data_IF_698936244731
#
_entry.id   IF_698936244731
#
_cell.length_a   1.000
_cell.length_b   1.000
_cell.length_c   1.000
_cell.angle_alpha   90.00
_cell.angle_beta   90.00
_cell.angle_gamma   90.00
#
_symmetry.space_group_name_H-M   'P 1'
#
loop_
_entity.id
_entity.type
_entity.pdbx_description
1 polymer ?
#
# COMPACT_ATOMS: atom_id res chain seq x y z
N UNK A 1 -13.95 10.49 26.03
CA UNK A 1 -15.24 11.37 25.70
C UNK A 1 -15.98 10.62 24.69
N UNK A 2 -15.64 10.34 23.66
CA UNK A 2 -16.75 9.04 22.62
C UNK A 2 -15.65 7.72 22.71
N UNK A 3 -16.91 7.15 22.59
CA UNK A 3 -16.28 5.43 22.43
C UNK A 3 -16.65 5.24 20.90
N UNK A 4 -16.01 4.63 20.24
CA UNK A 4 -15.60 3.80 18.88
C UNK A 4 -16.36 2.84 19.02
N UNK A 5 -17.10 2.33 18.67
CA UNK A 5 -17.75 1.00 19.20
C UNK A 5 -17.65 0.18 17.50
N UNK A 6 -17.54 -1.38 17.86
CA UNK A 6 -17.59 -1.93 16.41
C UNK A 6 -18.59 -2.21 15.56
N UNK A 7 -18.87 -1.41 14.77
CA UNK A 7 -20.45 -1.18 13.72
C UNK A 7 -21.07 -2.42 13.30
N UNK A 8 -20.59 -3.66 13.66
CA UNK A 8 -20.91 -4.82 13.97
C UNK A 8 -21.81 -5.21 15.07
N UNK A 9 -21.92 -4.15 16.16
CA UNK A 9 -22.36 -4.85 17.35
C UNK A 9 -23.81 -3.59 17.72
N UNK A 10 -24.84 -3.72 17.99
CA UNK A 10 -25.98 -2.57 18.20
C UNK A 10 -25.03 -2.31 19.50
N UNK A 11 -26.14 -0.29 19.39
CA UNK A 11 -25.08 0.88 20.35
C UNK A 11 -25.87 0.88 21.76
N UNK A 12 -27.16 -0.33 21.56
CA UNK A 12 -27.86 -0.21 22.94
C UNK A 12 -27.36 -0.50 23.91
N UNK A 13 -26.61 -1.55 24.00
CA UNK A 13 -26.28 -2.03 25.49
C UNK A 13 -24.89 -1.34 25.63
N UNK A 14 -24.35 -0.44 24.61
CA UNK A 14 -23.29 0.17 25.17
C UNK A 14 -23.90 1.51 26.29
N UNK A 15 -24.88 2.03 25.71
CA UNK A 15 -25.91 3.09 26.16
C UNK A 15 -26.02 2.79 27.42
N UNK A 16 -26.91 1.38 27.37
CA UNK A 16 -27.51 1.17 28.68
C UNK A 16 -26.47 0.46 30.00
N UNK A 17 -25.52 0.56 29.92
CA UNK A 17 -24.31 0.19 30.28
C UNK A 17 -23.45 1.44 30.73
N UNK A 18 -23.19 2.58 30.14
CA UNK A 18 -23.06 3.89 30.53
C UNK A 18 -24.02 4.74 31.17
N UNK A 19 -25.13 3.99 30.80
CA UNK A 19 -26.35 4.36 31.98
C UNK A 19 -26.72 4.45 33.51
N UNK A 20 -26.28 2.99 33.46
CA UNK A 20 -25.75 2.58 34.52
C UNK A 20 -25.15 2.58 35.14
N UNK A 21 -23.44 2.83 35.10
CA UNK A 21 -22.30 3.28 35.23
C UNK A 21 -22.29 4.98 36.29
N UNK A 22 -23.21 5.63 35.26
CA UNK A 22 -23.62 7.15 35.76
C UNK A 22 -24.45 7.24 36.98
N UNK A 23 -25.70 6.41 37.08
CA UNK A 23 -26.80 5.69 37.60
C UNK A 23 -25.91 4.89 39.39
N UNK A 24 -24.84 4.27 39.32
CA UNK A 24 -24.52 3.80 40.46
C UNK A 24 -23.20 4.79 40.75
N UNK A 25 -23.14 5.78 40.47
CA UNK A 25 -21.61 6.60 40.36
C UNK A 25 -20.38 6.07 40.03
N UNK A 26 -20.66 5.07 38.84
CA UNK A 26 -19.08 4.68 38.72
C UNK A 26 -18.55 5.74 38.01
N UNK A 27 -19.20 6.77 37.15
CA UNK A 27 -18.84 7.80 36.39
C UNK A 27 -19.57 8.52 37.02
N UNK A 28 -18.56 9.81 37.78
CA UNK A 28 -19.51 10.93 38.04
C UNK A 28 -19.95 12.03 36.87
N UNK A 29 -21.12 12.66 37.18
CA UNK A 29 -22.27 13.66 36.36
C UNK A 29 -21.05 14.24 35.96
N UNK A 30 -19.92 15.57 36.90
CA UNK A 30 -19.09 15.78 36.49
C UNK A 30 -17.67 15.78 35.41
N UNK A 31 -17.50 14.09 35.47
CA UNK A 31 -16.73 13.68 34.46
C UNK A 31 -17.42 13.89 33.15
N UNK A 32 -18.98 13.43 32.97
CA UNK A 32 -19.74 12.95 31.83
C UNK A 32 -20.21 14.31 31.28
N UNK A 33 -20.26 15.45 32.11
CA UNK A 33 -20.03 17.00 31.55
C UNK A 33 -19.02 17.87 31.57
N UNK A 34 -18.11 16.92 31.40
CA UNK A 34 -16.84 17.41 30.64
C UNK A 34 -16.52 17.18 29.62
N UNK A 35 -16.84 15.66 29.53
CA UNK A 35 -16.85 15.34 28.25
C UNK A 35 -17.68 15.46 27.35
N UNK A 36 -19.00 15.96 27.80
CA UNK A 36 -19.72 16.85 26.33
C UNK A 36 -19.56 17.67 26.39
N UNK A 37 -18.92 18.68 26.97
CA UNK A 37 -18.34 20.17 26.98
C UNK A 37 -17.25 20.09 25.50
N UNK A 38 -15.97 19.44 26.11
CA UNK A 38 -15.31 18.86 24.67
C UNK A 38 -15.32 18.85 23.86
N UNK A 39 -16.61 17.75 23.20
CA UNK A 39 -17.30 17.53 22.29
C UNK A 39 -18.11 18.73 21.69
N UNK A 40 -18.37 19.31 22.52
CA UNK A 40 -19.51 20.55 22.36
C UNK A 40 -18.05 21.82 21.75
N UNK A 41 -17.29 22.09 22.80
CA UNK A 41 -16.36 23.00 22.27
C UNK A 41 -15.84 22.69 20.71
N UNK A 42 -15.65 21.32 20.56
CA UNK A 42 -15.04 20.53 19.03
C UNK A 42 -16.16 21.14 17.76
N UNK A 43 -17.35 20.68 18.29
CA UNK A 43 -18.45 21.29 17.19
C UNK A 43 -18.50 22.78 17.07
N UNK A 44 -18.74 23.43 17.80
CA UNK A 44 -17.89 24.78 17.70
C UNK A 44 -16.97 25.58 16.76
N UNK A 45 -15.78 25.05 17.51
CA UNK A 45 -14.51 24.83 16.52
C UNK A 45 -14.78 24.50 15.03
N UNK A 46 -15.31 23.60 14.87
CA UNK A 46 -15.78 22.88 13.58
C UNK A 46 -16.77 24.06 13.22
N UNK A 47 -17.47 24.96 13.52
CA UNK A 47 -19.03 26.25 12.98
C UNK A 47 -19.78 25.07 12.86
N UNK A 48 -19.76 23.87 13.24
CA UNK A 48 -21.48 23.05 13.21
C UNK A 48 -22.68 24.08 13.52
N UNK A 49 -22.90 24.35 14.13
CA UNK A 49 -23.34 25.44 14.99
C UNK A 49 -24.16 26.28 14.03
N UNK A 50 -23.55 26.84 12.90
CA UNK A 50 -23.85 27.85 12.63
C UNK A 50 -24.15 27.54 10.84
N UNK A 51 -24.01 25.70 10.22
CA UNK A 51 -24.01 25.24 8.89
C UNK A 51 -24.41 24.39 9.40
N UNK A 52 -26.18 23.88 9.12
CA UNK A 52 -26.72 22.62 8.98
C UNK A 52 -26.49 21.84 7.53
N UNK A 53 -25.42 22.28 6.69
CA UNK A 53 -25.64 21.94 5.07
C UNK A 53 -24.03 21.91 4.73
N UNK A 54 -23.57 20.89 4.13
CA UNK A 54 -21.95 21.58 3.27
C UNK A 54 -22.67 21.32 2.03
N UNK A 55 -21.68 22.68 1.28
CA UNK A 55 -22.55 22.93 -0.13
C UNK A 55 -21.68 22.12 -1.05
N UNK A 56 -22.12 21.61 -2.01
CA UNK A 56 -20.87 20.74 -2.56
C UNK A 56 -20.63 21.28 -3.86
N UNK A 57 -20.23 22.07 -3.77
CA UNK A 57 -19.14 23.24 -4.55
C UNK A 57 -18.34 23.60 -4.02
N UNK A 58 -18.36 23.93 -2.41
CA UNK A 58 -17.01 24.02 -0.95
C UNK A 58 -16.47 22.75 -0.82
N UNK A 59 -16.97 21.60 -0.78
CA UNK A 59 -16.34 20.23 -1.33
C UNK A 59 -15.45 20.01 -2.18
N UNK A 60 -16.13 20.22 -3.79
CA UNK A 60 -15.06 20.13 -4.83
C UNK A 60 -13.28 21.03 -4.28
N UNK A 61 -13.86 22.18 -3.86
CA UNK A 61 -12.71 23.65 -3.36
C UNK A 61 -12.06 23.18 -2.84
N UNK A 62 -11.98 22.01 -1.40
CA UNK A 62 -11.71 22.19 -0.29
C UNK A 62 -10.90 21.06 -0.33
N UNK A 63 -11.37 19.82 -0.84
CA UNK A 63 -10.96 18.49 -1.13
C UNK A 63 -10.34 18.23 -2.55
N UNK A 64 -9.20 17.66 -2.19
CA UNK A 64 -8.25 17.20 -3.29
C UNK A 64 -8.25 18.29 -4.39
N UNK A 65 -7.72 19.73 -4.14
CA UNK A 65 -7.28 20.46 -4.60
C UNK A 65 -5.77 20.29 -4.99
N UNK A 66 -5.39 21.38 -5.97
CA UNK A 66 -4.45 21.01 -6.80
C UNK A 66 -2.94 21.20 -4.85
N UNK A 67 -3.21 21.98 -4.36
CA UNK A 67 -2.47 22.07 -3.51
C UNK A 67 -2.24 20.78 -2.09
N UNK A 68 -3.66 20.38 -2.12
CA UNK A 68 -3.60 18.92 -1.64
C UNK A 68 -2.92 17.92 -2.22
N UNK A 69 -2.64 17.54 -3.61
CA UNK A 69 -2.39 16.74 -4.20
C UNK A 69 -1.03 17.21 -4.49
N UNK A 70 -0.24 18.19 -4.66
CA UNK A 70 1.04 18.48 -4.48
C UNK A 70 1.69 17.47 -3.08
N UNK A 71 0.86 18.37 -2.00
CA UNK A 71 1.49 17.92 -0.88
C UNK A 71 1.70 15.85 -1.12
N UNK A 72 0.44 15.62 -1.42
CA UNK A 72 -0.13 13.95 -1.42
C UNK A 72 1.54 13.87 -2.21
N UNK A 73 1.88 14.08 -3.51
CA UNK A 73 2.88 13.54 -4.35
C UNK A 73 3.96 13.59 -3.69
N UNK A 74 4.15 15.15 -3.03
CA UNK A 74 5.54 15.50 -2.33
C UNK A 74 5.95 13.97 -0.94
N UNK A 75 4.74 13.68 -0.63
CA UNK A 75 4.65 13.05 0.40
C UNK A 75 4.97 11.37 0.19
N UNK A 76 4.69 10.85 -0.81
CA UNK A 76 4.64 9.38 -1.38
C UNK A 76 6.01 9.50 -2.03
N UNK A 77 6.61 10.55 -2.70
CA UNK A 77 8.25 10.83 -3.06
C UNK A 77 9.28 10.91 -1.99
N UNK A 78 8.95 11.64 -0.93
CA UNK A 78 9.67 11.30 0.09
C UNK A 78 9.99 10.20 0.98
N UNK A 79 8.29 9.08 1.08
CA UNK A 79 8.33 8.06 1.61
C UNK A 79 9.55 6.77 0.66
N UNK A 80 9.81 7.04 -0.79
CA UNK A 80 10.02 5.72 -1.24
C UNK A 80 11.10 5.41 -0.56
N UNK A 81 11.65 4.22 -0.02
CA UNK A 81 12.80 3.87 0.33
C UNK A 81 13.47 2.45 -0.44
N UNK A 82 14.49 3.12 -1.29
CA UNK A 82 15.19 1.76 -1.66
C UNK A 82 16.27 1.11 -0.78
N UNK A 83 16.31 0.34 -0.87
CA UNK A 83 16.92 -0.50 0.20
C UNK A 83 17.81 -1.96 -0.04
N UNK A 84 18.16 -2.44 -1.14
CA UNK A 84 19.32 -2.81 -1.80
C UNK A 84 19.14 -2.05 -3.47
N UNK A 85 20.26 -1.90 -4.04
CA UNK A 85 21.08 -1.52 -5.58
C UNK A 85 22.31 -2.56 -6.17
N UNK A 86 22.32 -3.35 -5.89
CA UNK A 86 24.22 -4.37 -6.21
C UNK A 86 23.58 -4.43 -8.10
N UNK A 87 22.45 -3.87 -8.37
CA UNK A 87 22.31 -4.52 -9.82
C UNK A 87 21.90 -3.00 -10.12
N UNK A 88 22.42 -2.73 -11.40
CA UNK A 88 21.70 -0.93 -12.11
C UNK A 88 20.41 -0.97 -11.86
N UNK A 89 20.04 0.11 -12.91
CA UNK A 89 18.33 0.34 -12.81
C UNK A 89 18.14 -0.02 -14.39
N UNK A 90 16.73 -0.55 -14.08
CA UNK A 90 16.48 -1.72 -14.89
C UNK A 90 16.94 -0.60 -16.62
N UNK A 91 17.16 -1.65 -17.65
CA UNK A 91 17.42 -0.87 -19.48
C UNK A 91 16.39 -0.87 -20.00
N UNK A 92 16.76 -0.27 -21.03
CA UNK A 92 15.34 -0.63 -22.03
C UNK A 92 15.69 -1.34 -23.28
N UNK A 93 17.22 -2.17 -22.97
CA UNK A 93 18.00 -2.97 -23.81
C UNK A 93 17.11 -4.15 -23.16
N UNK A 94 16.91 -4.49 -22.22
CA UNK A 94 16.92 -5.86 -21.85
C UNK A 94 15.61 -6.39 -22.03
N UNK A 95 15.41 -7.60 -22.50
CA UNK A 95 13.68 -7.60 -21.94
C UNK A 95 13.15 -8.46 -20.74
N UNK A 96 12.47 -7.64 -20.34
CA UNK A 96 11.99 -7.59 -18.67
C UNK A 96 10.78 -8.25 -18.31
N UNK A 97 10.50 -9.34 -17.71
CA UNK A 97 8.95 -10.32 -17.51
C UNK A 97 8.77 -8.81 -16.08
N UNK A 98 7.49 -8.35 -16.33
CA UNK A 98 6.90 -7.62 -15.32
C UNK A 98 5.60 -8.31 -14.93
N UNK A 99 6.16 -8.55 -13.19
CA UNK A 99 5.00 -9.47 -12.97
C UNK A 99 4.25 -8.64 -11.68
N UNK A 100 3.08 -8.67 -11.59
CA UNK A 100 2.22 -7.78 -10.86
C UNK A 100 1.24 -8.58 -10.14
N UNK A 101 1.09 -8.41 -8.67
CA UNK A 101 0.37 -9.37 -7.59
C UNK A 101 -0.69 -8.45 -7.66
N UNK A 102 -1.74 -9.19 -8.04
CA UNK A 102 -3.52 -8.95 -7.77
C UNK A 102 -4.25 -9.53 -6.84
N UNK A 103 -5.13 -9.04 -6.12
CA UNK A 103 -5.65 -9.55 -5.02
C UNK A 103 -7.06 -10.22 -5.57
N UNK A 104 -7.40 -11.07 -5.10
CA UNK A 104 -8.84 -11.59 -5.51
C UNK A 104 -10.11 -10.68 -6.25
N UNK A 105 -10.29 -9.63 -5.31
CA UNK A 105 -10.91 -8.47 -5.45
C UNK A 105 -10.69 -7.53 -6.62
N UNK A 106 -9.16 -7.39 -6.96
CA UNK A 106 -9.10 -6.54 -7.81
C UNK A 106 -8.78 -7.64 -9.16
N UNK A 107 -8.23 -8.20 -9.01
CA UNK A 107 -8.55 -9.46 -10.39
C UNK A 107 -9.30 -9.33 -11.11
N UNK A 108 -11.24 -9.66 -10.16
CA UNK A 108 -12.34 -9.50 -11.04
C UNK A 108 -12.22 -8.46 -10.78
N UNK A 109 -12.42 -7.48 -10.55
CA UNK A 109 -12.31 -5.65 -10.71
C UNK A 109 -11.93 -5.03 -12.49
N UNK A 110 -10.67 -5.64 -12.77
CA UNK A 110 -9.74 -5.79 -14.20
C UNK A 110 -10.63 -6.58 -15.09
N UNK A 111 -11.41 -7.93 -14.85
CA UNK A 111 -11.86 -8.51 -16.04
C UNK A 111 -13.31 -7.51 -16.26
N UNK A 112 -13.94 -7.40 -15.28
CA UNK A 112 -15.76 -6.16 -15.16
C UNK A 112 -15.01 -4.86 -15.62
N UNK A 113 -13.98 -4.09 -15.32
CA UNK A 113 -13.86 -2.94 -16.21
C UNK A 113 -13.94 -2.66 -17.59
N UNK A 114 -14.53 -1.69 -17.82
CA UNK A 114 -14.78 -0.78 -18.75
C UNK A 114 -13.33 -0.08 -18.89
N UNK A 115 -12.74 0.18 -20.15
CA UNK A 115 -10.89 0.88 -19.68
C UNK A 115 -11.07 1.93 -19.29
N UNK A 116 -11.68 2.70 -18.66
CA UNK A 116 -11.85 4.12 -18.21
C UNK A 116 -11.33 4.38 -16.95
N UNK A 117 -10.61 3.40 -16.32
CA UNK A 117 -10.27 4.02 -14.75
C UNK A 117 -8.60 3.53 -14.30
N UNK A 118 -8.48 4.48 -14.11
CA UNK A 118 -6.65 3.90 -13.98
C UNK A 118 -6.41 3.39 -12.37
N UNK A 119 -5.76 2.09 -12.75
CA UNK A 119 -5.42 1.08 -11.90
C UNK A 119 -3.93 1.33 -11.23
N UNK A 120 -3.75 0.63 -10.04
CA UNK A 120 -2.49 1.20 -9.76
C UNK A 120 -1.42 -0.44 -10.51
N UNK A 121 -2.57 -1.56 -11.36
CA UNK A 121 -1.91 -2.37 -11.65
C UNK A 121 -1.61 -1.75 -13.33
N UNK A 122 -2.52 -1.05 -13.67
CA UNK A 122 -2.30 -0.38 -15.15
C UNK A 122 -0.90 0.52 -15.32
N UNK A 123 -1.08 1.31 -13.67
CA UNK A 123 -0.12 2.53 -13.68
C UNK A 123 1.31 1.58 -14.18
N UNK A 124 1.27 0.47 -13.07
CA UNK A 124 2.86 -0.47 -13.08
C UNK A 124 2.97 -0.48 -14.20
N UNK A 125 2.33 -1.45 -15.10
CA UNK A 125 2.78 -2.08 -16.83
C UNK A 125 2.83 -0.80 -17.51
N UNK A 126 2.20 0.57 -17.78
CA UNK A 126 2.20 1.52 -18.35
C UNK A 126 3.70 1.92 -18.37
N UNK A 127 3.81 2.24 -17.06
CA UNK A 127 4.81 3.12 -16.73
C UNK A 127 6.16 2.72 -16.95
N UNK A 128 5.84 0.88 -16.73
CA UNK A 128 7.27 0.02 -17.18
C UNK A 128 7.19 -0.37 -18.43
N UNK A 129 6.37 -0.11 -19.43
CA UNK A 129 6.34 -0.35 -20.67
C UNK A 129 6.90 0.88 -21.88
N UNK A 130 7.00 2.24 -20.73
CA UNK A 130 7.35 3.35 -21.32
C UNK A 130 8.65 3.87 -20.93
N UNK A 131 9.05 2.85 -20.29
CA UNK A 131 11.06 3.21 -19.80
C UNK A 131 11.43 1.86 -20.71
N UNK A 132 11.37 1.06 -20.93
CA UNK A 132 11.64 -0.84 -21.20
C UNK A 132 11.46 -0.99 -22.86
N UNK A 133 11.84 -1.31 -23.65
CA UNK A 133 11.67 -2.07 -25.03
C UNK A 133 11.07 -3.16 -25.21
N UNK A 134 11.66 -4.79 -24.46
CA UNK A 134 10.81 -5.23 -24.83
C UNK A 134 10.21 -6.00 -23.13
N UNK A 135 8.69 -6.20 -23.24
CA UNK A 135 8.25 -7.02 -21.89
C UNK A 135 7.42 -7.64 -22.50
N UNK A 136 7.02 -8.48 -21.14
CA UNK A 136 6.21 -9.95 -20.74
C UNK A 136 5.41 -9.02 -19.73
N UNK A 137 3.90 -9.15 -19.65
CA UNK A 137 3.38 -8.99 -18.58
C UNK A 137 3.12 -10.11 -17.53
N UNK A 138 3.11 -10.35 -16.28
CA UNK A 138 2.25 -11.35 -16.02
C UNK A 138 1.80 -10.79 -14.56
N UNK A 139 0.39 -11.44 -14.39
CA UNK A 139 -0.44 -11.02 -12.99
C UNK A 139 -0.20 -11.97 -12.43
N UNK A 140 0.05 -12.12 -11.02
CA UNK A 140 0.02 -13.24 -9.92
C UNK A 140 -0.62 -13.14 -9.10
N UNK A 141 -1.53 -14.08 -8.84
CA UNK A 141 -2.32 -13.99 -7.61
C UNK A 141 -1.60 -13.73 -6.16
N UNK A 142 -2.51 -12.98 -5.12
CA UNK A 142 -1.86 -12.91 -3.93
C UNK A 142 -1.33 -13.87 -3.31
N UNK A 143 -2.10 -14.92 -3.54
CA UNK A 143 -1.77 -16.26 -2.55
C UNK A 143 -1.25 -17.06 -3.78
N UNK A 144 -0.29 -17.49 -4.15
CA UNK A 144 0.29 -18.08 -5.94
C UNK A 144 -0.04 -19.42 -5.24
N UNK A 145 -0.41 -20.39 -5.86
CA UNK A 145 -0.14 -21.49 -6.15
C UNK A 145 0.91 -22.56 -7.00
N UNK A 146 1.36 -23.37 -6.40
CA UNK A 146 2.72 -24.49 -7.55
C UNK A 146 2.33 -23.78 -8.91
N UNK A 147 0.93 -23.98 -9.55
CA UNK A 147 0.81 -24.10 -10.85
C UNK A 147 1.05 -22.55 -11.81
N UNK A 148 0.33 -21.22 -10.13
CA UNK A 148 1.28 -19.93 -11.02
C UNK A 148 2.04 -19.91 -11.01
N UNK A 149 3.18 -20.10 -9.75
CA UNK A 149 4.27 -19.92 -9.36
C UNK A 149 5.62 -20.41 -11.25
N UNK A 150 5.16 -21.73 -11.80
CA UNK A 150 5.22 -22.55 -12.75
C UNK A 150 5.40 -21.30 -13.89
N UNK A 151 3.51 -20.85 -13.84
CA UNK A 151 3.26 -19.80 -15.30
C UNK A 151 4.13 -18.53 -15.11
N UNK A 152 4.44 -18.17 -14.22
CA UNK A 152 5.05 -16.81 -13.63
C UNK A 152 6.61 -17.50 -14.41
N UNK A 153 7.17 -18.12 -13.95
CA UNK A 153 8.65 -19.12 -14.06
C UNK A 153 8.90 -18.66 -15.92
N UNK A 154 7.82 -19.44 -16.50
CA UNK A 154 7.58 -20.02 -17.87
C UNK A 154 7.14 -18.49 -18.52
N UNK A 155 6.91 -17.66 -18.52
CA UNK A 155 6.42 -15.68 -18.61
C UNK A 155 7.74 -15.68 -18.91
N UNK A 156 8.81 -15.30 -17.59
CA UNK A 156 10.03 -14.94 -17.47
C UNK A 156 11.46 -15.75 -18.22
N UNK A 157 11.13 -16.89 -18.65
CA UNK A 157 12.09 -17.79 -19.21
C UNK A 157 12.95 -17.43 -19.99
N UNK A 158 12.76 -16.37 -21.29
CA UNK A 158 12.92 -15.74 -22.21
C UNK A 158 13.38 -14.15 -21.94
N UNK A 159 13.84 -13.59 -20.70
CA UNK A 159 13.74 -12.37 -19.92
C UNK A 159 15.08 -12.26 -19.39
N UNK A 160 15.79 -11.06 -19.57
CA UNK A 160 17.06 -11.15 -18.72
C UNK A 160 16.76 -10.77 -17.47
N UNK A 161 15.60 -9.62 -17.18
CA UNK A 161 15.41 -9.18 -15.99
C UNK A 161 14.09 -9.31 -15.71
N UNK A 162 13.83 -8.97 -14.37
CA UNK A 162 12.21 -9.20 -13.94
C UNK A 162 12.10 -8.19 -13.27
N UNK A 163 10.50 -7.42 -13.45
CA UNK A 163 10.37 -6.45 -12.18
C UNK A 163 9.28 -6.92 -11.24
N UNK A 164 9.03 -7.28 -10.16
CA UNK A 164 7.98 -7.90 -9.49
C UNK A 164 7.50 -6.88 -8.48
N UNK A 165 6.72 -6.43 -8.56
CA UNK A 165 5.65 -5.66 -7.72
C UNK A 165 4.73 -6.48 -6.91
N UNK A 166 5.18 -6.65 -5.44
CA UNK A 166 3.56 -7.19 -4.62
C UNK A 166 3.13 -6.11 -3.77
N UNK A 167 2.06 -6.48 -3.62
CA UNK A 167 1.09 -5.21 -3.05
C UNK A 167 0.36 -6.28 -1.91
N UNK A 168 1.41 -6.23 -0.71
CA UNK A 168 0.92 -6.84 0.42
C UNK A 168 -0.26 -5.67 1.07
N UNK A 169 -1.71 -6.44 1.28
CA UNK A 169 -3.03 -5.83 2.10
C UNK A 169 -3.04 -5.76 3.60
N UNK A 170 -3.14 -4.27 4.08
CA UNK A 170 -3.81 -5.14 5.66
C UNK A 170 -5.01 -4.62 5.63
N UNK A 171 -5.34 -5.98 5.76
CA UNK A 171 -6.91 -6.12 5.90
C UNK A 171 -7.63 -6.44 7.25
N UNK A 172 -8.24 -5.17 8.14
CA UNK A 172 -8.59 -5.34 9.47
C UNK A 172 -9.50 -6.65 9.71
N UNK A 173 -9.21 -7.35 10.69
CA UNK A 173 -10.42 -8.52 11.14
C UNK A 173 -9.58 -9.96 10.37
N UNK A 174 -8.97 -9.31 9.46
CA UNK A 174 -8.67 -10.96 8.33
C UNK A 174 -6.85 -11.36 9.12
N UNK A 175 -6.85 -13.12 8.99
CA UNK A 175 -5.91 -13.23 9.64
C UNK A 175 -4.77 -13.54 8.23
N UNK A 176 -3.68 -13.45 8.76
CA UNK A 176 -2.70 -13.04 8.04
C UNK A 176 -2.48 -12.07 7.35
N UNK A 177 -3.11 -11.13 7.73
CA UNK A 177 -3.66 -9.89 6.80
C UNK A 177 -2.16 -8.94 7.30
N UNK A 178 -1.94 -8.39 5.91
CA UNK A 178 -0.36 -7.70 5.86
C UNK A 178 0.43 -8.62 4.87
N UNK A 179 0.52 -9.79 5.05
CA UNK A 179 1.05 -11.14 4.94
C UNK A 179 1.42 -11.44 2.94
N UNK A 180 2.29 -12.28 2.57
CA UNK A 180 2.18 -12.41 1.50
C UNK A 180 1.91 -13.95 1.20
N UNK A 181 1.57 -14.51 0.31
CA UNK A 181 1.46 -16.04 0.30
C UNK A 181 2.85 -16.78 -0.29
N UNK A 182 3.57 -17.67 0.06
CA UNK A 182 4.38 -18.63 0.40
C UNK A 182 4.87 -18.49 -1.35
N UNK A 183 4.25 -18.88 -2.20
CA UNK A 183 4.70 -18.72 -3.29
C UNK A 183 5.31 -17.57 -4.25
N UNK A 184 5.20 -15.87 -3.68
CA UNK A 184 5.64 -15.16 -3.75
C UNK A 184 6.99 -15.03 -3.52
N UNK A 185 7.49 -15.18 -2.72
CA UNK A 185 9.13 -15.33 -2.10
C UNK A 185 9.97 -16.74 -2.66
N UNK A 186 8.88 -17.48 -3.03
CA UNK A 186 9.42 -19.42 -3.50
C UNK A 186 9.97 -18.89 -5.19
N UNK A 187 8.44 -18.03 -5.96
CA UNK A 187 9.25 -17.42 -7.09
C UNK A 187 10.24 -16.26 -7.67
N UNK A 188 10.05 -15.85 -6.25
CA UNK A 188 11.69 -14.75 -6.51
C UNK A 188 13.14 -15.62 -6.21
N UNK A 189 12.88 -16.44 -5.09
CA UNK A 189 13.70 -17.61 -5.07
C UNK A 189 14.56 -18.31 -6.23
N UNK A 190 13.49 -19.06 -6.70
CA UNK A 190 13.75 -19.37 -8.29
C UNK A 190 13.97 -18.73 -9.60
N UNK A 191 13.79 -17.27 -9.11
CA UNK A 191 13.99 -16.31 -10.81
C UNK A 191 15.89 -16.03 -10.32
N UNK A 192 16.31 -16.07 -8.97
CA UNK A 192 17.39 -16.02 -8.26
C UNK A 192 18.48 -17.39 -9.01
N UNK A 193 17.99 -17.55 -7.98
CA UNK A 193 18.70 -19.36 -8.90
C UNK A 193 18.83 -19.50 -10.15
N UNK A 194 17.79 -19.02 -10.74
CA UNK A 194 17.95 -19.10 -12.56
C UNK A 194 19.03 -18.14 -12.90
N UNK A 195 19.35 -17.04 -12.28
CA UNK A 195 20.50 -16.04 -12.99
C UNK A 195 19.84 -15.15 -13.15
N UNK A 196 18.46 -14.96 -13.11
CA UNK A 196 17.72 -13.79 -13.53
C UNK A 196 17.96 -12.69 -12.78
N UNK A 197 18.03 -11.40 -12.93
CA UNK A 197 18.47 -9.93 -12.45
C UNK A 197 16.66 -9.31 -11.78
N UNK A 198 16.77 -9.82 -10.89
CA UNK A 198 15.36 -9.20 -9.67
C UNK A 198 15.40 -7.88 -9.08
N UNK A 199 14.28 -7.12 -9.70
CA UNK A 199 13.88 -5.80 -9.14
C UNK A 199 12.48 -6.35 -8.60
N UNK A 200 12.37 -5.92 -6.88
CA UNK A 200 11.71 -6.36 -6.37
C UNK A 200 11.22 -5.04 -5.12
N UNK A 201 9.83 -4.31 -5.94
CA UNK A 201 8.84 -3.54 -5.10
C UNK A 201 8.06 -4.04 -4.69
N UNK A 202 8.08 -3.54 -3.03
CA UNK A 202 6.66 -3.35 -2.50
C UNK A 202 5.98 -2.66 -2.07
N UNK A 203 5.14 -2.56 -2.66
CA UNK A 203 3.59 -1.65 -2.84
C UNK A 203 3.00 -2.02 -1.79
N UNK A 204 3.47 -1.98 0.16
CA UNK A 204 2.78 -1.91 0.75
C UNK A 204 3.42 -2.25 1.91
N UNK A 205 2.90 -3.23 3.10
CA UNK A 205 3.66 -3.76 4.29
C UNK A 205 4.90 -4.15 3.70
N UNK A 206 5.98 -3.40 4.40
CA UNK A 206 7.40 -3.78 4.32
C UNK A 206 7.62 -4.96 5.13
N UNK A 207 6.87 -5.52 6.19
CA UNK A 207 7.74 -6.49 6.92
C UNK A 207 7.53 -7.72 6.05
N UNK A 208 6.81 -7.70 5.01
CA UNK A 208 7.08 -9.07 4.20
C UNK A 208 7.99 -9.55 3.41
N UNK A 209 8.93 -8.31 3.54
CA UNK A 209 10.66 -8.32 2.91
C UNK A 209 11.63 -9.61 4.00
N UNK A 210 10.54 -9.83 4.96
CA UNK A 210 11.30 -10.90 6.25
C UNK A 210 11.34 -12.10 5.47
N UNK A 211 10.21 -12.46 4.24
CA UNK A 211 9.82 -13.43 3.82
C UNK A 211 10.54 -13.80 2.66
N UNK A 212 10.84 -12.63 1.62
CA UNK A 212 11.51 -12.50 0.52
C UNK A 212 12.97 -13.06 0.55
N UNK A 213 13.93 -13.91 -0.19
CA UNK A 213 15.34 -13.84 -0.40
C UNK A 213 15.62 -12.23 -0.48
N UNK A 214 16.50 -12.06 -0.53
CA UNK A 214 17.57 -10.61 -1.12
C UNK A 214 17.70 -10.55 -2.63
N UNK A 215 17.26 -9.72 -3.38
CA UNK A 215 17.08 -9.51 -4.40
C UNK A 215 18.32 -8.78 -4.98
N UNK A 216 18.50 -8.25 -6.31
CA UNK A 216 19.80 -7.54 -6.57
C UNK A 216 19.75 -5.43 -6.36
N UNK A 217 17.76 -5.47 -6.80
CA UNK A 217 17.22 -4.16 -6.40
C UNK A 217 15.78 -4.75 -5.50
N UNK A 218 16.27 -3.71 -4.44
CA UNK A 218 14.70 -3.63 -3.33
C UNK A 218 14.64 -1.69 -3.30
N UNK A 219 12.84 -1.90 -3.35
CA UNK A 219 12.17 -1.07 -2.89
C UNK A 219 11.18 -0.88 -2.19
N UNK A 220 10.82 0.18 -1.53
CA UNK A 220 9.23 -0.01 -0.51
C UNK A 220 8.38 1.33 -0.72
N UNK A 221 7.37 1.81 -0.67
CA UNK A 221 6.59 2.64 -1.23
C UNK A 221 5.40 2.93 0.30
N UNK A 222 5.58 1.91 1.07
CA UNK A 222 4.12 1.70 1.71
C UNK A 222 2.80 1.72 2.04
N UNK A 223 3.09 1.82 -0.08
CA UNK A 223 1.14 2.18 -0.17
C UNK A 223 1.57 1.39 -1.64
N UNK A 224 -0.16 1.17 -2.21
CA UNK A 224 -0.07 0.41 -3.55
C UNK A 224 -1.03 1.29 -4.06
N UNK A 225 -1.01 2.73 -3.63
CA UNK A 225 -1.65 3.75 -4.54
C UNK A 225 -1.08 3.90 -5.35
N UNK A 226 -1.49 4.57 -6.54
CA UNK A 226 -1.24 5.53 -7.96
C UNK A 226 -0.10 5.92 -7.66
N UNK A 227 -0.18 6.97 -6.82
CA UNK A 227 1.13 7.95 -6.28
C UNK A 227 2.17 7.42 -6.14
N UNK A 228 1.86 6.20 -5.44
CA UNK A 228 3.14 5.50 -4.44
C UNK A 228 3.71 4.71 -5.78
N UNK A 229 3.24 4.22 -6.31
CA UNK A 229 3.40 3.17 -7.89
C UNK A 229 4.18 4.17 -8.40
N UNK A 230 4.16 5.56 -9.04
CA UNK A 230 4.72 6.36 -9.57
C UNK A 230 6.05 6.84 -9.42
N UNK A 231 5.83 7.08 -7.58
CA UNK A 231 7.15 7.46 -6.91
C UNK A 231 7.93 6.11 -7.14
N UNK A 232 7.82 5.24 -6.84
CA UNK A 232 8.44 4.11 -6.43
C UNK A 232 9.32 3.97 -7.70
N UNK A 233 8.36 3.72 -8.82
CA UNK A 233 8.99 3.65 -10.39
C UNK A 233 9.79 4.13 -10.63
N UNK A 234 9.43 5.44 -10.34
CA UNK A 234 10.77 7.03 -10.88
C UNK A 234 12.02 6.46 -9.89
N UNK A 235 12.02 6.34 -8.89
CA UNK A 235 13.45 5.73 -8.10
C UNK A 235 13.91 4.61 -8.44
N UNK A 236 12.95 3.14 -8.80
CA UNK A 236 13.37 2.16 -9.32
C UNK A 236 14.65 2.25 -10.86
N UNK A 237 13.77 3.20 -11.76
CA UNK A 237 14.34 3.45 -13.23
C UNK A 237 15.85 5.02 -13.07
N UNK A 238 16.04 5.16 -11.57
CA UNK A 238 17.06 5.83 -11.60
C UNK A 238 16.49 7.28 -11.92
N UNK A 239 14.85 7.80 -12.00
CA UNK A 239 14.61 9.25 -12.27
C UNK A 239 14.47 10.13 -11.31
N UNK A 240 14.48 9.67 -10.04
CA UNK A 240 14.79 10.35 -8.73
C UNK A 240 15.07 10.01 -7.41
N UNK A 241 15.61 10.64 -6.89
CA UNK A 241 16.44 9.89 -5.51
C UNK A 241 15.20 9.15 -4.73
N UNK A 242 15.71 8.00 -3.63
CA UNK A 242 14.86 7.51 -2.81
C UNK A 242 15.04 8.34 -1.49
N UNK A 243 14.56 9.06 -0.94
CA UNK A 243 15.34 10.46 0.06
C UNK A 243 14.59 9.36 1.72
N UNK A 244 13.74 8.30 1.35
CA UNK A 244 13.09 7.69 2.42
C UNK A 244 14.16 6.85 3.28
N UNK A 245 13.61 6.47 4.73
CA UNK A 245 14.05 5.54 5.51
C UNK A 245 13.59 4.57 6.16
N UNK A 246 13.61 3.16 5.96
CA UNK A 246 12.89 2.31 7.18
C UNK A 246 12.30 3.13 8.20
N UNK A 247 11.07 2.81 8.47
CA UNK A 247 10.36 3.51 9.82
C UNK A 247 10.28 2.52 10.48
N UNK A 248 10.91 1.57 10.44
CA UNK A 248 10.86 -0.24 11.25
C UNK A 248 12.10 -0.92 11.03
N UNK A 249 12.43 -1.37 12.33
CA UNK A 249 13.12 -2.78 12.01
C UNK A 249 12.35 -4.17 11.28
N UNK A 250 12.98 -4.92 10.20
CA UNK A 250 12.36 -6.19 9.73
C UNK A 250 13.19 -7.11 10.39
N UNK A 251 13.29 -8.13 11.09
CA UNK A 251 14.04 -8.73 11.44
C UNK A 251 15.08 -9.85 10.77
N UNK A 252 16.11 -9.71 11.11
CA UNK A 252 16.98 -10.83 9.89
C UNK A 252 17.31 -10.42 9.00
N UNK A 253 16.73 -8.67 8.56
CA UNK A 253 17.22 -8.48 6.98
C UNK A 253 17.25 -6.84 7.37
N UNK A 254 16.83 -5.94 7.73
CA UNK A 254 16.89 -4.41 8.11
C UNK A 254 16.68 -4.07 9.01
N UNK A 255 17.57 -2.90 9.50
CA UNK A 255 17.71 -2.02 10.92
C UNK A 255 17.08 -0.85 10.69
N UNK A 256 16.20 -0.41 11.33
CA UNK A 256 15.38 0.88 11.72
C UNK A 256 16.10 2.34 11.44
N UNK A 257 15.95 3.26 10.26
CA UNK A 257 16.18 3.67 9.54
C UNK A 257 17.48 3.79 8.59
N UNK A 258 17.19 2.37 8.08
CA UNK A 258 18.08 1.82 6.76
C UNK A 258 17.55 2.17 5.41
N UNK A 259 18.40 2.42 4.35
CA UNK A 259 17.94 3.28 3.11
C UNK A 259 19.45 3.15 2.78
N UNK A 260 19.49 3.91 1.27
CA UNK A 260 20.42 3.77 0.60
C UNK A 260 20.60 5.33 0.08
#
# INVERSE_FOLDING_TARGET
DIILQDYNEPPEPTLEALVQAVQDGRIPMEELDASVMRILEAKEWCGLHRRAHIDLQDVRRLFCNEAHMAVMEDAYQAGVTLLEASAAAPQAEEKTCLIYTVSPEEGRALEDMEQTVETSCGVFFGQCEGRLGETVRHMLPEDPTEEDVSAAMQASADCDSVIFATTPRIVCYKELSGAVGQGQPQLVQQLLDGGKTVNLCVFGNPFVLADFPKPQRCLTTYSSRIPAVRAGLSVLFGESVAPGRLPVTIPDRYEFGHGL
#
